data_IF_007764419190
#
_entry.id   IF_007764419190
#
_cell.length_a   1.000
_cell.length_b   1.000
_cell.length_c   1.000
_cell.angle_alpha   90.00
_cell.angle_beta   90.00
_cell.angle_gamma   90.00
#
_symmetry.space_group_name_H-M   'P 1'
#
loop_
_entity.id
_entity.type
_entity.pdbx_description
1 polymer ?
#
# COMPACT_ATOMS: atom_id res chain seq x y z
N UNK A 1 -17.22 7.75 9.77
CA UNK A 1 -15.63 8.27 9.73
C UNK A 1 -15.05 7.29 8.10
N UNK A 2 -15.20 6.11 8.00
CA UNK A 2 -14.45 5.27 6.96
C UNK A 2 -15.19 6.29 5.54
N UNK A 3 -16.18 6.54 5.66
CA UNK A 3 -16.45 7.52 3.83
C UNK A 3 -16.03 8.62 3.58
N UNK A 4 -15.81 9.32 5.01
CA UNK A 4 -15.05 11.14 4.84
C UNK A 4 -13.47 10.56 4.39
N UNK A 5 -12.75 8.61 4.68
CA UNK A 5 -11.53 8.55 4.67
C UNK A 5 -11.04 8.74 3.26
N UNK A 6 -12.53 7.74 2.90
CA UNK A 6 -12.15 7.08 1.36
C UNK A 6 -12.07 8.11 0.37
N UNK A 7 -13.14 9.32 0.64
CA UNK A 7 -13.61 10.47 -0.17
C UNK A 7 -12.59 11.66 -0.29
N UNK A 8 -11.37 11.30 1.06
CA UNK A 8 -10.47 12.38 0.99
C UNK A 8 -9.62 11.90 0.51
N UNK A 9 -9.26 10.54 0.03
CA UNK A 9 -7.60 9.70 -0.42
C UNK A 9 -8.49 10.07 -2.01
N UNK A 10 -9.46 9.50 -2.23
CA UNK A 10 -10.54 9.69 -3.68
C UNK A 10 -9.97 11.35 -4.20
N UNK A 11 -10.51 12.27 -3.24
CA UNK A 11 -9.94 13.60 -4.09
C UNK A 11 -8.35 13.59 -4.88
N UNK A 12 -7.58 13.27 -3.14
CA UNK A 12 -6.25 13.46 -3.62
C UNK A 12 -6.00 12.54 -4.48
N UNK A 13 -5.98 11.23 -5.06
CA UNK A 13 -6.26 10.12 -6.41
C UNK A 13 -6.16 11.15 -7.27
N UNK A 14 -7.78 12.10 -7.45
CA UNK A 14 -7.83 12.95 -8.60
C UNK A 14 -7.60 14.02 -9.18
N UNK A 15 -6.71 14.30 -7.91
CA UNK A 15 -6.19 15.89 -8.30
C UNK A 15 -4.78 15.81 -9.40
N UNK A 16 -5.37 17.24 -9.76
CA UNK A 16 -4.11 17.21 -11.42
C UNK A 16 -2.57 17.56 -10.86
N UNK A 17 -2.48 17.42 -9.82
CA UNK A 17 -0.84 17.47 -9.18
C UNK A 17 -0.67 16.24 -8.51
N UNK A 18 -1.03 15.22 -8.54
CA UNK A 18 -0.89 13.99 -8.14
C UNK A 18 0.38 13.29 -9.23
N UNK A 19 1.44 12.83 -9.06
CA UNK A 19 2.59 12.31 -9.37
C UNK A 19 2.18 11.13 -10.61
N UNK A 20 1.34 10.57 -9.50
CA UNK A 20 0.95 8.95 -9.61
C UNK A 20 -0.05 9.01 -10.84
N UNK A 21 -1.00 10.46 -10.80
CA UNK A 21 -2.17 10.30 -11.88
C UNK A 21 -3.29 9.69 -11.69
N UNK A 22 -4.89 9.76 -11.67
CA UNK A 22 -5.69 9.57 -11.35
C UNK A 22 -6.30 7.86 -11.13
N UNK A 23 -5.39 7.02 -12.00
CA UNK A 23 -5.48 5.78 -12.24
C UNK A 23 -4.76 4.49 -10.65
N UNK A 24 -3.95 5.65 -9.97
CA UNK A 24 -3.38 4.87 -8.65
C UNK A 24 -4.79 4.29 -7.67
N UNK A 25 -6.07 5.36 -7.88
CA UNK A 25 -7.12 4.80 -7.01
C UNK A 25 -7.82 3.35 -7.46
N UNK A 26 -7.53 3.24 -8.94
CA UNK A 26 -8.38 1.45 -9.21
C UNK A 26 -7.29 0.36 -9.02
N UNK A 27 -6.15 0.84 -9.77
CA UNK A 27 -5.17 -0.16 -9.13
C UNK A 27 -4.20 -0.57 -8.40
N UNK A 28 -4.00 0.45 -6.96
CA UNK A 28 -3.10 0.63 -6.10
C UNK A 28 -4.53 0.43 -4.88
N UNK A 29 -4.90 1.78 -4.57
CA UNK A 29 -5.54 2.35 -3.33
C UNK A 29 -6.63 1.10 -2.96
N UNK A 30 -7.42 1.08 -4.08
CA UNK A 30 -9.11 0.35 -3.88
C UNK A 30 -8.23 -1.39 -3.91
N UNK A 31 -7.48 -1.70 -4.50
CA UNK A 31 -7.31 -3.17 -4.40
C UNK A 31 -6.40 -3.58 -3.06
N UNK A 32 -5.75 -2.32 -2.96
CA UNK A 32 -5.29 -2.88 -1.06
C UNK A 32 -6.29 -2.73 0.17
N UNK A 33 -7.36 -1.55 -0.01
CA UNK A 33 -8.09 -1.70 0.75
C UNK A 33 -9.08 -3.05 1.09
N UNK A 34 -9.37 -3.42 -0.26
CA UNK A 34 -10.32 -4.58 -0.57
C UNK A 34 -9.44 -6.06 0.07
N UNK A 35 -8.08 -6.14 -0.29
CA UNK A 35 -7.38 -6.95 0.29
C UNK A 35 -6.87 -7.09 1.48
N UNK A 36 -7.05 -6.00 2.15
CA UNK A 36 -7.18 -5.69 3.80
C UNK A 36 -7.94 -6.09 4.49
N UNK A 37 -8.92 -5.95 3.92
CA UNK A 37 -10.62 -6.00 4.46
C UNK A 37 -10.60 -7.64 4.79
N UNK A 38 -10.46 -8.13 3.54
CA UNK A 38 -10.29 -9.68 3.11
C UNK A 38 -9.77 -10.43 4.66
N UNK A 39 -8.12 -10.06 4.45
CA UNK A 39 -7.15 -10.24 5.40
C UNK A 39 -7.72 -10.50 6.99
N UNK A 40 -7.91 -9.19 7.14
CA UNK A 40 -8.18 -8.77 8.63
C UNK A 40 -9.27 -10.12 9.23
N UNK A 41 -10.39 -10.09 7.77
CA UNK A 41 -11.55 -11.24 8.76
C UNK A 41 -11.09 -12.23 8.44
N UNK A 42 -10.42 -12.59 7.97
CA UNK A 42 -9.43 -13.86 7.82
C UNK A 42 -8.38 -14.25 9.23
N UNK A 43 -8.43 -13.75 9.35
CA UNK A 43 -6.85 -13.42 10.39
C UNK A 43 -7.58 -12.93 11.71
N UNK A 44 -8.38 -12.16 12.27
CA UNK A 44 -9.55 -12.03 13.28
C UNK A 44 -8.43 -10.36 13.81
N UNK A 45 -8.25 -9.76 12.90
CA UNK A 45 -7.59 -8.19 13.05
C UNK A 45 -8.33 -7.43 13.52
N UNK A 46 -8.06 -5.97 13.85
CA UNK A 46 -8.79 -4.89 13.98
C UNK A 46 -9.57 -4.32 12.44
N UNK A 47 -10.48 -4.70 12.37
CA UNK A 47 -10.86 -4.36 10.58
C UNK A 47 -11.15 -2.74 10.38
N UNK A 48 -11.48 -2.39 11.91
CA UNK A 48 -11.06 -0.99 11.68
C UNK A 48 -9.76 -0.12 11.25
N UNK A 49 -9.04 -0.54 12.43
CA UNK A 49 -7.55 -0.24 12.07
C UNK A 49 -7.00 -0.31 11.05
N UNK A 50 -7.29 -1.58 10.19
CA UNK A 50 -6.82 -2.42 9.23
C UNK A 50 -7.27 -1.46 7.68
N UNK A 51 -8.42 -1.09 7.73
CA UNK A 51 -8.88 -0.69 6.75
C UNK A 51 -8.84 1.13 6.97
N UNK A 52 -8.57 1.62 7.80
CA UNK A 52 -8.13 3.37 7.96
C UNK A 52 -7.08 3.05 7.75
N UNK A 53 -6.00 2.01 8.06
CA UNK A 53 -4.40 2.40 7.41
C UNK A 53 -4.20 1.91 5.93
N UNK A 54 -4.78 0.98 5.57
CA UNK A 54 -5.34 0.66 4.15
C UNK A 54 -5.11 1.89 3.26
N UNK A 55 -6.59 2.65 3.66
CA UNK A 55 -6.90 3.84 2.68
C UNK A 55 -5.40 5.20 2.67
N UNK A 56 -4.43 5.16 3.95
CA UNK A 56 -4.18 5.97 4.03
C UNK A 56 -2.59 5.80 3.92
N UNK A 57 -2.26 4.68 3.73
CA UNK A 57 -1.02 3.83 3.79
C UNK A 57 0.16 5.16 2.76
N UNK A 58 -0.95 5.56 1.82
CA UNK A 58 0.05 5.91 0.42
C UNK A 58 -0.33 7.63 0.28
N UNK A 59 -1.29 8.00 1.20
CA UNK A 59 -2.29 9.64 1.11
C UNK A 59 -1.42 10.55 1.13
N UNK A 60 0.09 10.62 1.93
CA UNK A 60 1.04 11.41 1.95
C UNK A 60 1.71 11.55 0.32
N UNK A 61 2.49 10.72 0.30
CA UNK A 61 2.82 10.77 -1.10
C UNK A 61 1.70 10.71 -2.14
N UNK A 62 0.78 10.69 -2.64
CA UNK A 62 -0.47 10.70 -3.50
C UNK A 62 -0.68 12.27 -3.54
N UNK A 63 -0.85 12.82 -1.77
CA UNK A 63 -0.97 14.21 -1.55
C UNK A 63 0.16 15.52 -1.97
N UNK A 64 1.70 15.05 -1.67
CA UNK A 64 2.66 15.59 -2.24
C UNK A 64 3.64 14.73 -2.22
N UNK A 65 3.90 15.10 -3.84
CA UNK A 65 5.18 14.28 -4.58
C UNK A 65 6.39 13.98 -2.79
N UNK A 66 6.89 15.24 -2.68
CA UNK A 66 8.41 15.46 -2.20
C UNK A 66 8.14 14.92 -0.64
N UNK A 67 6.89 14.26 -0.52
CA UNK A 67 6.69 13.74 0.54
C UNK A 67 6.95 11.86 -0.06
N UNK A 68 7.38 11.95 -0.96
CA UNK A 68 7.26 10.05 -1.39
C UNK A 68 8.72 9.43 -1.04
N UNK A 69 9.66 9.89 -0.79
CA UNK A 69 10.92 9.65 0.09
C UNK A 69 10.82 8.83 1.41
N UNK A 70 10.20 9.82 2.49
CA UNK A 70 9.47 9.31 3.56
C UNK A 70 8.06 9.28 3.97
N UNK A 71 7.67 8.55 2.77
CA UNK A 71 5.78 8.87 2.68
C UNK A 71 5.32 7.74 4.31
N UNK A 72 6.15 6.96 4.51
CA UNK A 72 5.89 6.46 5.66
C UNK A 72 5.71 7.20 6.91
N UNK A 73 6.59 8.26 7.10
CA UNK A 73 7.04 8.95 8.23
C UNK A 73 5.84 10.51 8.17
N UNK A 74 5.56 10.69 7.02
CA UNK A 74 4.75 11.96 6.54
C UNK A 74 3.26 11.18 6.59
N UNK A 75 3.06 9.89 6.57
CA UNK A 75 1.73 9.40 5.99
C UNK A 75 1.48 8.78 8.07
N UNK A 76 1.98 8.65 8.53
CA UNK A 76 2.14 7.98 10.03
C UNK A 76 1.71 9.87 10.46
N UNK A 77 2.16 10.53 10.38
CA UNK A 77 2.19 12.07 11.20
C UNK A 77 0.49 12.59 10.42
N UNK A 78 0.05 12.63 8.96
CA UNK A 78 -1.17 12.94 8.39
C UNK A 78 -2.32 12.22 8.83
N UNK A 79 -2.34 11.09 9.09
CA UNK A 79 -3.22 10.17 9.51
C UNK A 79 -3.64 10.21 10.98
N UNK A 80 -2.21 10.41 12.06
CA UNK A 80 -2.58 11.04 12.70
C UNK A 80 -3.67 12.28 13.17
N UNK A 81 -2.86 13.66 12.37
CA UNK A 81 -3.48 14.72 12.46
C UNK A 81 -5.16 14.62 11.89
N UNK A 82 -5.64 13.54 10.92
CA UNK A 82 -7.02 13.41 10.34
C UNK A 82 -7.66 12.83 11.35
N UNK A 83 -7.11 11.81 11.64
CA UNK A 83 -7.92 10.93 13.03
C UNK A 83 -8.75 11.31 13.78
N UNK A 84 -7.27 12.42 14.82
CA UNK A 84 -7.42 13.36 15.51
C UNK A 84 -8.87 14.25 15.36
N UNK A 85 -8.71 15.17 14.62
CA UNK A 85 -9.93 15.76 13.70
C UNK A 85 -11.65 14.96 13.82
N UNK A 86 -11.54 13.80 13.16
CA UNK A 86 -12.44 12.75 13.53
C UNK A 86 -12.77 12.20 14.64
N UNK A 87 -12.50 12.70 16.10
CA UNK A 87 -12.39 12.04 17.29
C UNK A 87 -12.37 10.26 17.51
N UNK A 88 -11.16 10.28 16.79
CA UNK A 88 -10.53 8.81 16.73
C UNK A 88 -9.99 8.37 18.07
N UNK A 89 -10.38 7.10 18.83
CA UNK A 89 -9.61 7.23 20.02
C UNK A 89 -8.08 6.80 19.71
N UNK A 90 -7.38 8.02 20.73
CA UNK A 90 -5.75 7.61 20.53
C UNK A 90 -4.76 6.27 20.45
N UNK A 91 -5.22 5.66 21.18
CA UNK A 91 -4.96 4.05 20.95
C UNK A 91 -5.27 3.58 19.63
N UNK A 92 -6.32 3.78 18.97
CA UNK A 92 -6.62 2.98 17.58
C UNK A 92 -5.57 4.34 16.85
N UNK A 93 -5.37 5.22 16.83
CA UNK A 93 -4.79 5.82 16.16
C UNK A 93 -3.19 6.34 15.65
N UNK A 94 -2.45 5.62 17.16
CA UNK A 94 -1.78 4.93 17.38
C UNK A 94 -1.10 3.46 16.65
N UNK A 95 -1.93 2.65 16.89
CA UNK A 95 -2.04 1.56 15.38
C UNK A 95 -1.93 2.11 14.48
N UNK A 96 -2.80 2.69 14.17
CA UNK A 96 -3.06 3.06 12.48
C UNK A 96 -1.44 3.80 12.06
N UNK A 97 -1.10 4.78 13.10
CA UNK A 97 0.41 5.12 12.53
C UNK A 97 1.37 4.23 12.49
N UNK A 98 1.15 3.11 13.38
CA UNK A 98 2.40 2.02 13.53
C UNK A 98 2.15 1.32 12.23
N UNK A 99 0.77 1.00 11.34
CA UNK A 99 0.82 -0.28 10.23
C UNK A 99 1.19 0.66 9.45
N UNK A 100 0.80 2.01 9.33
CA UNK A 100 1.04 3.39 7.87
C UNK A 100 2.84 3.25 7.92
N UNK A 101 3.61 3.48 9.24
CA UNK A 101 4.85 3.89 9.10
C UNK A 101 5.84 2.68 9.13
N UNK A 102 5.53 1.34 9.30
CA UNK A 102 5.84 -0.03 9.27
C UNK A 102 5.47 -0.70 7.95
N UNK A 103 5.31 -0.21 6.67
CA UNK A 103 4.24 -1.23 5.98
C UNK A 103 4.92 -1.27 4.64
N UNK A 104 5.96 -0.28 4.75
CA UNK A 104 7.26 -0.59 3.23
C UNK A 104 8.44 -1.59 3.45
N UNK A 105 8.74 -2.16 2.98
CA UNK A 105 9.93 -3.59 2.52
C UNK A 105 10.90 -2.17 3.03
N UNK A 106 10.87 -1.69 2.16
CA UNK A 106 12.26 -0.92 1.52
C UNK A 106 12.78 -0.53 3.08
N UNK A 107 11.92 -0.36 4.04
CA UNK A 107 12.86 0.45 5.45
C UNK A 107 13.18 -0.16 5.85
N UNK A 108 13.12 -2.00 6.13
CA UNK A 108 13.09 -2.86 6.91
C UNK A 108 12.89 -2.52 8.41
N UNK A 109 11.38 -1.75 8.82
CA UNK A 109 11.04 -1.42 10.11
C UNK A 109 9.69 -2.76 10.44
N UNK A 110 10.57 -3.64 11.50
CA UNK A 110 9.56 -4.65 12.16
C UNK A 110 7.84 -4.07 12.28
N UNK A 111 7.46 -5.31 11.91
CA UNK A 111 5.72 -5.31 11.76
C UNK A 111 5.65 -6.03 12.92
N UNK A 112 5.04 -5.54 14.12
CA UNK A 112 4.74 -6.04 15.51
C UNK A 112 3.23 -6.44 16.05
N UNK A 113 2.88 -5.74 15.35
CA UNK A 113 1.29 -6.07 15.40
C UNK A 113 0.62 -6.68 13.93
N UNK A 114 -0.56 -7.34 14.61
CA UNK A 114 -0.99 -8.65 13.42
C UNK A 114 -1.87 -7.24 12.56
N UNK A 115 -2.11 -6.23 12.07
CA UNK A 115 -2.95 -4.86 11.73
C UNK A 115 -1.84 -4.52 10.99
N UNK A 116 -0.76 -4.50 11.18
CA UNK A 116 0.73 -3.90 10.43
C UNK A 116 1.00 -4.97 9.49
N UNK A 117 1.23 -6.12 9.86
CA UNK A 117 1.33 -7.63 8.44
C UNK A 117 -0.34 -6.99 8.10
N UNK A 118 -1.01 -7.36 7.95
CA UNK A 118 -1.97 -7.25 7.18
C UNK A 118 -1.80 -6.24 5.64
N UNK A 119 -2.13 -4.71 6.48
CA UNK A 119 -1.55 -3.81 5.56
C UNK A 119 -0.62 -3.78 4.85
N UNK A 120 0.94 -4.63 5.28
CA UNK A 120 1.60 -4.12 4.58
C UNK A 120 1.49 -5.63 3.70
N UNK A 121 1.05 -6.87 3.64
CA UNK A 121 0.90 -7.53 2.90
C UNK A 121 -0.14 -7.72 1.97
N UNK A 122 -1.31 -6.74 2.07
CA UNK A 122 -2.23 -5.55 1.11
C UNK A 122 -1.46 -5.39 0.03
N UNK A 123 -0.76 -4.31 0.69
CA UNK A 123 0.09 -3.39 -0.31
C UNK A 123 0.98 -4.43 -1.02
N UNK A 124 1.71 -5.24 -0.70
CA UNK A 124 2.30 -6.19 -1.70
C UNK A 124 0.90 -7.37 -2.56
N UNK A 125 0.15 -7.68 -2.30
CA UNK A 125 -0.96 -8.01 -3.13
C UNK A 125 -1.18 -7.55 -4.66
N UNK A 126 -1.29 -5.93 -4.29
CA UNK A 126 -1.30 -4.98 -5.09
C UNK A 126 -0.34 -4.67 -5.97
N UNK A 127 1.07 -4.92 -5.81
CA UNK A 127 1.96 -5.35 -6.87
C UNK A 127 1.84 -6.41 -7.69
N UNK A 128 1.56 -7.89 -6.93
CA UNK A 128 1.22 -9.19 -7.90
C UNK A 128 0.09 -8.79 -8.41
N UNK A 129 -0.89 -8.50 -8.22
CA UNK A 129 -2.41 -8.20 -9.18
C UNK A 129 -2.14 -7.78 -10.48
N UNK A 130 -1.54 -6.21 -10.20
CA UNK A 130 -1.60 -4.86 -10.95
C UNK A 130 0.15 -4.91 -11.35
N UNK A 131 0.37 -6.53 -12.15
CA UNK A 131 2.31 -6.33 -12.05
C UNK A 131 2.47 -5.12 -13.43
N UNK A 132 1.13 -4.97 -14.03
CA UNK A 132 0.90 -4.31 -15.35
C UNK A 132 1.53 -2.85 -14.82
N UNK A 133 1.13 -1.98 -13.88
CA UNK A 133 1.57 -0.58 -13.72
C UNK A 133 2.23 -0.67 -13.16
N UNK A 134 3.26 -1.79 -11.93
CA UNK A 134 4.85 -1.61 -11.75
C UNK A 134 5.53 -1.19 -13.35
N UNK A 135 5.24 -2.62 -14.09
CA UNK A 135 5.96 -2.37 -15.28
C UNK A 135 5.40 -0.91 -16.03
N UNK A 136 4.61 -0.40 -15.80
CA UNK A 136 4.26 1.37 -16.48
C UNK A 136 4.94 2.26 -15.58
N UNK A 137 4.83 2.08 -14.22
CA UNK A 137 5.81 3.13 -13.14
C UNK A 137 6.91 2.85 -13.77
N UNK A 138 7.75 1.93 -13.97
CA UNK A 138 8.99 1.61 -14.02
C UNK A 138 9.70 2.50 -15.37
N UNK A 139 9.22 2.10 -16.70
CA UNK A 139 9.10 2.49 -17.74
C UNK A 139 8.92 3.72 -18.10
N UNK A 140 7.84 3.72 -17.46
CA UNK A 140 6.78 5.94 -17.96
C UNK A 140 7.26 6.73 -17.01
N UNK A 141 6.67 6.41 -15.77
CA UNK A 141 7.16 7.21 -14.51
C UNK A 141 8.64 7.29 -13.97
N UNK A 142 9.55 6.67 -14.78
CA UNK A 142 10.59 6.58 -13.67
C UNK A 142 11.50 6.42 -15.13
N UNK A 143 11.14 6.68 -16.35
CA UNK A 143 11.89 6.72 -17.10
C UNK A 143 13.32 5.77 -17.20
N UNK A 144 13.02 4.32 -16.85
CA UNK A 144 14.30 2.84 -16.70
C UNK A 144 14.10 2.46 -18.55
N UNK A 145 15.55 2.18 -18.48
CA UNK A 145 15.28 1.18 -20.09
C UNK A 145 15.01 -0.23 -19.58
N UNK A 146 15.04 -0.80 -20.68
CA UNK A 146 14.08 -2.59 -20.25
C UNK A 146 15.44 -3.07 -19.07
N UNK A 147 16.46 -3.26 -18.93
CA UNK A 147 17.35 -4.06 -17.91
C UNK A 147 17.26 -3.41 -16.89
N UNK A 148 16.71 -2.24 -16.48
CA UNK A 148 16.85 -1.28 -15.63
C UNK A 148 15.68 -1.56 -14.69
N UNK A 149 14.44 -1.94 -15.86
CA UNK A 149 13.22 -2.01 -15.35
C UNK A 149 12.96 -3.03 -15.36
N UNK A 150 13.23 -4.04 -15.69
CA UNK A 150 12.90 -5.67 -15.62
C UNK A 150 13.67 -5.92 -14.25
N UNK A 151 15.10 -5.42 -13.65
CA UNK A 151 15.46 -5.70 -12.65
C UNK A 151 15.22 -4.94 -11.41
N UNK A 152 14.43 -3.68 -11.59
CA UNK A 152 13.87 -3.05 -10.63
C UNK A 152 12.27 -3.42 -10.11
N UNK A 153 11.82 -4.01 -10.97
CA UNK A 153 10.35 -4.59 -11.29
C UNK A 153 10.42 -5.89 -9.98
N UNK A 154 11.47 -6.91 -10.73
CA UNK A 154 12.19 -7.85 -10.09
C UNK A 154 12.28 -7.96 -8.88
N UNK A 155 13.23 -7.19 -8.54
CA UNK A 155 13.76 -6.60 -6.71
C UNK A 155 12.51 -6.09 -6.10
N UNK A 156 11.56 -5.44 -6.81
CA UNK A 156 10.13 -4.90 -6.14
C UNK A 156 9.42 -5.95 -5.57
N UNK A 157 9.12 -7.02 -6.76
CA UNK A 157 8.10 -8.35 -6.26
C UNK A 157 8.94 -9.43 -5.16
N UNK A 158 10.27 -9.49 -5.54
CA UNK A 158 11.28 -10.40 -4.06
C UNK A 158 10.85 -9.57 -3.06
N UNK A 159 11.35 -8.35 -2.27
CA UNK A 159 10.62 -7.47 -1.31
C UNK A 159 9.37 -7.37 -0.96
N UNK A 160 8.09 -7.42 -2.16
CA UNK A 160 6.68 -7.66 -2.33
C UNK A 160 5.98 -9.17 -1.39
N UNK A 161 7.55 -10.26 -2.38
CA UNK A 161 6.89 -11.43 -1.72
C UNK A 161 7.01 -12.38 -0.20
N UNK A 162 8.17 -11.06 0.38
CA UNK A 162 8.60 -11.31 2.23
C UNK A 162 7.60 -10.77 2.36
N UNK A 163 6.48 -9.90 2.16
CA UNK A 163 5.70 -9.17 2.97
C UNK A 163 4.49 -10.01 3.10
N UNK A 164 3.88 -11.17 2.17
CA UNK A 164 2.76 -11.76 2.09
C UNK A 164 2.59 -13.06 3.00
N UNK A 165 1.33 -13.09 3.69
CA UNK A 165 1.43 -13.89 4.80
C UNK A 165 0.80 -15.02 3.72
N UNK A 166 0.51 -15.61 4.80
CA UNK A 166 -0.02 -17.66 4.32
C UNK A 166 -1.46 -17.69 3.23
N UNK A 167 -2.26 -17.13 3.84
CA UNK A 167 -3.21 -16.43 3.12
C UNK A 167 -3.83 -15.87 1.71
N UNK A 168 -2.80 -15.08 1.72
CA UNK A 168 -2.28 -14.41 0.96
C UNK A 168 -1.37 -15.07 -0.83
N UNK A 169 -0.61 -15.48 -0.42
CA UNK A 169 0.37 -16.65 -0.84
C UNK A 169 -0.49 -17.58 -1.72
N UNK A 170 -1.36 -18.18 -0.95
CA UNK A 170 -2.76 -18.77 -1.66
C UNK A 170 -3.11 -18.55 -2.92
N UNK A 171 -4.14 -17.19 -1.93
CA UNK A 171 -4.64 -16.58 -3.19
C UNK A 171 -4.08 -15.56 -4.28
N UNK A 172 -2.75 -15.56 -4.13
CA UNK A 172 -1.83 -15.56 -5.38
C UNK A 172 -1.22 -15.94 -6.21
N UNK A 173 -1.16 -17.39 -5.64
CA UNK A 173 -0.78 -18.74 -6.38
C UNK A 173 -0.12 -18.57 -7.72
N UNK A 174 -1.26 -18.95 -8.72
CA UNK A 174 -1.30 -18.66 -9.89
C UNK A 174 -0.53 -17.67 -10.55
N UNK A 175 -0.96 -16.04 -10.32
CA UNK A 175 -0.36 -14.81 -10.66
C UNK A 175 0.81 -14.98 -10.36
N UNK A 176 1.63 -15.07 -9.02
CA UNK A 176 2.94 -15.49 -8.77
C UNK A 176 4.00 -16.28 -9.61
N UNK A 177 3.12 -17.32 -9.79
CA UNK A 177 4.29 -18.47 -10.90
C UNK A 177 3.72 -17.71 -12.35
N UNK A 178 2.59 -17.50 -13.09
CA UNK A 178 2.49 -16.19 -14.26
C UNK A 178 3.75 -15.27 -14.12
N UNK A 179 3.53 -14.30 -13.47
CA UNK A 179 4.97 -13.59 -13.52
C UNK A 179 6.36 -14.21 -13.58
N UNK A 180 6.35 -15.14 -12.94
CA UNK A 180 7.93 -15.56 -13.03
C UNK A 180 8.00 -16.28 -14.40
N UNK A 181 7.08 -16.60 -14.87
CA UNK A 181 7.20 -17.07 -16.55
C UNK A 181 7.68 -16.27 -17.34
N UNK A 182 6.96 -14.63 -17.71
CA UNK A 182 6.99 -13.76 -18.22
C UNK A 182 8.47 -13.07 -18.03
N UNK A 183 9.09 -13.07 -16.95
CA UNK A 183 10.42 -12.49 -16.22
C UNK A 183 11.52 -13.54 -16.61
N UNK A 184 11.44 -14.86 -16.62
CA UNK A 184 12.70 -15.24 -17.08
C UNK A 184 13.22 -15.52 -18.09
#
# INVERSE_FOLDING_TARGET
MIKKISSLVYKACHNKSNFFGPTIWDNHVLPVVEDAKILAQKLGADRQVVEISAWLHDYASIKNKSFYPEHHLHGARLAGVILKKMNYPEDKIDQVKKCIYSHRASKNIPRKSLEAKIVACADAMAHFKNVDKLLYFAYVKRKMDPEEGKKWVLEKLKRSYVKLLTPAKKMLKKKIEAIKIVFS
#
